data_IF_545885548144
#
_entry.id   IF_545885548144
#
_cell.length_a   1.000
_cell.length_b   1.000
_cell.length_c   1.000
_cell.angle_alpha   90.00
_cell.angle_beta   90.00
_cell.angle_gamma   90.00
#
_symmetry.space_group_name_H-M   'P 1'
#
loop_
_entity.id
_entity.type
_entity.pdbx_description
1 polymer ?
#
# COMPACT_ATOMS: atom_id res chain seq x y z
N UNK A 1 38.04 7.88 61.82
CA UNK A 1 38.06 6.57 61.39
C UNK A 1 37.09 6.53 59.73
N UNK A 2 37.80 6.57 59.08
CA UNK A 2 36.84 6.41 57.75
C UNK A 2 37.18 5.17 57.13
N UNK A 3 35.22 4.24 56.53
CA UNK A 3 35.47 3.02 56.05
C UNK A 3 35.33 3.22 54.46
N UNK A 4 35.63 2.41 53.73
CA UNK A 4 35.23 2.75 52.04
C UNK A 4 34.18 2.66 51.39
N UNK A 5 33.91 3.36 50.71
CA UNK A 5 32.39 3.72 49.54
C UNK A 5 32.52 2.43 48.48
N UNK A 6 33.59 1.74 48.44
CA UNK A 6 33.63 1.33 47.26
C UNK A 6 33.19 -0.48 47.07
N UNK A 7 32.66 -0.76 47.68
CA UNK A 7 31.95 -2.59 47.61
C UNK A 7 30.64 -2.64 47.59
N UNK A 8 30.09 -1.60 46.68
CA UNK A 8 28.82 -1.93 46.24
C UNK A 8 28.95 -2.13 44.76
N UNK A 9 29.40 -1.49 44.25
CA UNK A 9 29.76 -0.95 42.45
C UNK A 9 30.04 -2.16 42.02
N UNK A 10 31.05 -3.39 42.75
CA UNK A 10 31.13 -4.66 41.53
C UNK A 10 30.06 -5.75 41.56
N UNK A 11 29.18 -6.08 43.38
CA UNK A 11 28.51 -6.92 42.78
C UNK A 11 26.88 -6.48 41.40
N UNK A 12 27.07 -5.65 41.99
CA UNK A 12 25.73 -4.61 40.68
C UNK A 12 26.43 -4.92 39.23
N UNK A 13 27.92 -4.34 38.70
CA UNK A 13 28.43 -4.86 37.57
C UNK A 13 28.09 -6.64 37.17
N UNK A 14 28.39 -7.27 38.10
CA UNK A 14 28.14 -9.00 38.02
C UNK A 14 27.15 -9.32 37.56
N UNK A 15 25.83 -8.70 38.29
CA UNK A 15 24.45 -9.19 37.90
C UNK A 15 24.49 -8.23 36.61
N UNK A 16 24.61 -7.28 36.53
CA UNK A 16 24.36 -6.35 34.81
C UNK A 16 24.93 -7.69 34.11
N UNK A 17 25.95 -7.85 34.30
CA UNK A 17 26.59 -8.72 32.89
C UNK A 17 25.64 -9.86 32.60
N UNK A 18 25.78 -10.79 33.92
CA UNK A 18 24.83 -11.99 34.25
C UNK A 18 23.02 -11.90 33.03
N UNK A 19 23.00 -10.91 33.57
CA UNK A 19 21.71 -10.64 32.87
C UNK A 19 21.60 -10.45 31.39
N UNK A 20 22.34 -9.64 31.38
CA UNK A 20 23.00 -9.36 29.86
C UNK A 20 22.94 -10.62 28.95
N UNK A 21 23.92 -11.61 29.47
CA UNK A 21 24.86 -12.97 28.86
C UNK A 21 23.08 -13.89 28.71
N UNK A 22 21.72 -13.60 29.50
CA UNK A 22 21.40 -14.36 29.72
C UNK A 22 20.07 -14.20 28.82
N UNK A 23 19.84 -12.62 28.70
CA UNK A 23 19.28 -11.98 27.70
C UNK A 23 19.77 -12.55 26.32
N UNK A 24 20.87 -12.38 26.21
CA UNK A 24 21.41 -12.75 24.57
C UNK A 24 21.13 -14.53 24.63
N UNK A 25 21.21 -15.21 25.22
CA UNK A 25 21.02 -16.26 24.87
C UNK A 25 19.68 -17.10 25.12
N UNK A 26 18.46 -16.22 25.63
CA UNK A 26 16.99 -16.18 25.22
C UNK A 26 16.79 -15.99 24.15
N UNK A 27 17.22 -14.76 23.71
CA UNK A 27 16.75 -13.90 22.50
C UNK A 27 17.49 -14.32 21.40
N UNK A 28 18.71 -14.93 21.12
CA UNK A 28 19.44 -15.14 20.37
C UNK A 28 19.56 -14.32 19.10
N UNK A 29 19.96 -12.72 19.33
CA UNK A 29 19.60 -11.74 18.57
C UNK A 29 20.58 -11.88 17.33
N UNK A 30 20.23 -11.56 16.33
CA UNK A 30 21.57 -11.72 14.94
C UNK A 30 22.27 -10.66 14.68
N UNK A 31 22.64 -9.60 15.77
CA UNK A 31 23.12 -8.52 15.94
C UNK A 31 23.49 -8.58 17.97
N UNK A 32 23.94 -8.75 18.15
CA UNK A 32 24.62 -8.93 19.37
C UNK A 32 25.30 -7.63 20.06
N UNK A 33 25.86 -7.32 19.18
CA UNK A 33 26.33 -5.67 19.54
C UNK A 33 25.39 -4.57 19.78
N UNK A 34 24.73 -4.57 18.92
CA UNK A 34 23.05 -3.77 18.84
C UNK A 34 22.72 -4.19 19.82
N UNK A 35 22.37 -5.42 20.30
CA UNK A 35 21.39 -5.16 21.64
C UNK A 35 22.02 -5.35 22.39
N UNK A 36 23.62 -5.34 23.24
CA UNK A 36 23.82 -5.19 24.28
C UNK A 36 23.98 -3.65 24.61
N UNK A 37 23.94 -2.56 23.29
CA UNK A 37 23.70 -1.18 23.26
C UNK A 37 22.53 -0.91 23.47
N UNK A 38 21.66 -1.58 23.50
CA UNK A 38 19.81 -0.90 23.47
C UNK A 38 19.80 -1.90 25.10
N UNK A 39 20.22 -2.92 25.20
CA UNK A 39 20.13 -3.33 26.46
C UNK A 39 20.67 -2.19 27.46
N UNK A 40 22.24 -1.69 27.79
CA UNK A 40 22.34 -0.59 28.47
C UNK A 40 21.77 0.24 27.92
N UNK A 41 21.77 1.03 27.14
CA UNK A 41 20.86 2.54 27.13
C UNK A 41 19.44 2.29 27.50
N UNK A 42 18.61 1.01 27.67
CA UNK A 42 17.17 1.00 28.58
C UNK A 42 17.80 0.86 29.66
N UNK A 43 18.76 1.41 30.76
CA UNK A 43 19.03 0.70 32.29
C UNK A 43 19.98 2.06 32.35
N UNK A 44 20.11 2.88 31.69
CA UNK A 44 20.99 4.45 32.32
C UNK A 44 19.82 5.00 32.74
N UNK A 45 19.45 5.61 33.78
CA UNK A 45 18.89 6.53 34.99
C UNK A 45 18.16 7.71 33.59
N UNK A 46 17.08 7.95 33.56
CA UNK A 46 16.50 9.09 32.91
C UNK A 46 17.24 10.51 33.63
N UNK A 47 18.13 10.96 33.28
CA UNK A 47 18.96 12.47 33.75
C UNK A 47 18.48 12.92 32.80
N UNK A 48 17.35 13.25 32.19
CA UNK A 48 17.17 14.53 30.75
C UNK A 48 15.86 14.33 30.71
N UNK A 49 14.68 14.54 32.26
CA UNK A 49 13.56 15.06 31.90
C UNK A 49 13.75 16.63 32.62
N UNK A 50 14.32 17.91 31.14
CA UNK A 50 14.37 19.00 31.43
C UNK A 50 14.21 19.61 29.67
N UNK A 51 13.50 19.06 29.02
CA UNK A 51 13.10 19.79 27.58
C UNK A 51 11.67 19.29 27.14
N UNK A 52 10.53 20.06 27.42
CA UNK A 52 9.19 19.25 27.80
C UNK A 52 8.82 18.75 26.79
N UNK A 53 7.94 17.88 27.12
CA UNK A 53 6.83 16.86 26.63
C UNK A 53 5.37 18.03 26.53
N UNK A 54 5.91 19.22 25.51
CA UNK A 54 4.54 19.93 24.53
C UNK A 54 4.38 19.44 23.28
N UNK A 55 3.62 18.34 22.87
CA UNK A 55 3.42 17.89 21.77
C UNK A 55 1.84 17.35 22.36
N UNK A 56 1.26 17.82 22.40
CA UNK A 56 -0.91 17.79 22.76
C UNK A 56 -1.10 17.28 21.03
N UNK A 57 -0.73 15.95 20.78
CA UNK A 57 -1.39 15.64 19.86
C UNK A 57 -3.15 16.04 19.06
N UNK A 58 -2.83 17.11 17.91
CA UNK A 58 -4.22 17.42 17.34
C UNK A 58 -4.62 15.98 16.49
N UNK A 59 -5.63 15.74 17.40
CA UNK A 59 -6.32 14.43 16.42
C UNK A 59 -7.25 15.00 15.42
N UNK A 60 -7.12 14.11 14.46
CA UNK A 60 -7.78 15.30 13.03
C UNK A 60 -9.55 15.55 13.06
N UNK A 61 -10.08 15.26 14.18
CA UNK A 61 -11.52 15.29 14.14
C UNK A 61 -12.11 16.78 14.80
N UNK A 62 -11.69 17.37 15.43
CA UNK A 62 -12.23 18.35 16.14
C UNK A 62 -11.81 19.67 15.91
N UNK A 63 -13.03 20.02 14.91
CA UNK A 63 -13.37 21.52 14.85
C UNK A 63 -14.10 22.67 15.60
N UNK A 64 -13.35 23.17 15.75
CA UNK A 64 -14.04 24.15 16.17
C UNK A 64 -12.80 25.53 17.31
N UNK A 65 -12.68 26.32 17.30
CA UNK A 65 -12.04 27.58 18.61
C UNK A 65 -10.95 28.65 17.72
N UNK A 66 -12.05 29.85 17.10
CA UNK A 66 -11.83 30.66 17.95
C UNK A 66 -10.61 31.55 18.41
N UNK A 67 -10.55 32.24 18.19
CA UNK A 67 -8.98 33.50 18.10
C UNK A 67 -8.98 33.77 19.46
N UNK A 68 -8.05 34.11 20.20
CA UNK A 68 -7.10 34.91 21.21
C UNK A 68 -6.14 34.88 21.22
N UNK A 69 -5.49 36.04 21.26
CA UNK A 69 -3.91 36.33 21.17
C UNK A 69 -2.80 35.97 21.71
N UNK A 70 -1.88 35.07 21.59
CA UNK A 70 -0.96 34.88 22.91
C UNK A 70 0.80 35.09 21.46
N UNK A 71 1.21 35.87 21.88
CA UNK A 71 2.64 35.97 21.22
C UNK A 71 3.96 35.01 21.61
N UNK A 72 4.15 33.99 20.28
CA UNK A 72 5.45 32.98 20.34
C UNK A 72 6.09 33.47 19.72
N UNK A 73 7.57 33.66 20.12
CA UNK A 73 8.62 34.00 19.22
C UNK A 73 9.24 32.54 18.40
N UNK A 74 9.44 33.08 17.10
CA UNK A 74 10.01 32.18 16.30
C UNK A 74 10.90 31.27 17.19
N UNK A 75 10.80 29.83 16.83
CA UNK A 75 12.03 28.70 16.51
C UNK A 75 13.30 29.18 15.50
N UNK A 76 14.32 29.43 16.12
CA UNK A 76 15.37 29.78 15.11
C UNK A 76 15.26 28.43 14.40
N UNK A 77 15.96 28.47 12.93
CA UNK A 77 16.48 27.21 12.19
C UNK A 77 17.98 27.68 11.44
N UNK A 78 18.88 27.10 11.92
CA UNK A 78 20.22 27.79 11.10
C UNK A 78 19.53 27.12 9.26
N UNK A 79 20.17 28.41 8.74
CA UNK A 79 20.15 28.11 6.90
C UNK A 79 21.08 27.03 6.58
N UNK A 80 21.18 26.52 5.49
CA UNK A 80 22.11 25.53 4.49
C UNK A 80 23.23 26.41 4.46
N UNK A 81 23.75 27.87 4.55
CA UNK A 81 24.77 28.73 4.56
C UNK A 81 25.27 28.57 5.50
N UNK A 82 24.94 28.34 6.63
CA UNK A 82 25.43 28.21 8.11
C UNK A 82 25.80 27.10 8.35
N UNK A 83 25.77 25.83 7.37
CA UNK A 83 26.05 24.69 7.79
C UNK A 83 27.75 24.20 7.26
N UNK A 84 27.77 25.70 5.71
CA UNK A 84 29.02 25.23 5.09
C UNK A 84 30.51 26.03 5.26
N UNK A 85 29.94 26.50 6.16
CA UNK A 85 31.34 27.35 6.95
C UNK A 85 32.29 26.89 8.02
N UNK A 86 31.95 25.92 8.71
CA UNK A 86 32.99 24.81 9.72
C UNK A 86 33.71 24.03 9.01
N UNK A 87 34.04 23.64 7.51
CA UNK A 87 35.18 22.81 6.82
C UNK A 87 36.17 23.43 6.78
N UNK A 88 36.51 24.43 7.77
CA UNK A 88 38.13 24.64 7.92
C UNK A 88 39.11 23.95 9.09
N UNK A 89 39.86 22.97 8.85
CA UNK A 89 40.92 22.54 9.33
C UNK A 89 42.09 22.13 8.43
N UNK A 90 43.11 23.04 8.14
CA UNK A 90 44.20 22.94 8.56
C UNK A 90 44.84 21.38 8.22
N UNK A 91 46.18 21.40 7.19
CA UNK A 91 46.97 20.43 6.78
C UNK A 91 47.93 20.12 8.31
N UNK A 92 47.63 19.45 8.89
CA UNK A 92 49.09 18.78 9.90
C UNK A 92 49.07 17.10 9.80
N UNK A 93 50.39 16.62 9.10
CA UNK A 93 51.39 15.24 9.05
C UNK A 93 50.46 14.26 10.70
N UNK A 94 50.35 13.21 9.79
CA UNK A 94 50.36 11.68 10.73
C UNK A 94 50.35 11.97 12.24
N UNK A 95 49.20 11.09 12.67
CA UNK A 95 49.31 9.96 13.66
C UNK A 95 47.82 8.90 13.33
N UNK A 96 48.68 7.71 13.03
CA UNK A 96 47.40 6.18 13.05
C UNK A 96 47.06 6.20 14.40
N UNK A 97 45.66 7.18 14.40
CA UNK A 97 44.54 6.87 15.25
C UNK A 97 43.78 5.62 15.50
N UNK A 98 43.68 4.29 15.29
CA UNK A 98 42.65 3.49 15.60
C UNK A 98 41.66 3.29 16.70
N UNK A 99 41.63 4.50 17.05
CA UNK A 99 40.14 4.81 18.00
C UNK A 99 39.04 4.69 16.95
N UNK A 100 39.03 5.22 16.27
CA UNK A 100 37.55 5.41 15.26
C UNK A 100 37.20 4.74 14.47
N UNK A 101 37.33 3.44 14.67
CA UNK A 101 36.49 2.17 14.33
C UNK A 101 35.31 1.51 15.25
N UNK A 102 34.53 2.39 15.87
CA UNK A 102 33.60 2.40 16.83
C UNK A 102 32.72 1.81 15.66
N UNK A 103 32.20 0.73 16.33
CA UNK A 103 30.40 0.08 15.38
C UNK A 103 29.79 1.05 15.12
N UNK A 104 29.16 1.64 14.36
CA UNK A 104 27.49 2.46 14.25
C UNK A 104 26.53 1.82 14.71
N UNK A 105 26.57 2.43 15.96
CA UNK A 105 25.22 2.02 16.49
C UNK A 105 23.95 2.23 16.19
N UNK A 106 23.11 1.59 15.52
CA UNK A 106 21.80 2.49 15.03
C UNK A 106 20.76 2.25 16.05
N UNK A 107 20.36 4.15 17.00
CA UNK A 107 19.49 4.28 17.21
C UNK A 107 18.21 3.56 16.32
N UNK A 108 17.04 2.90 17.51
CA UNK A 108 16.08 2.62 16.62
C UNK A 108 14.82 3.73 16.57
N UNK A 109 15.47 5.35 16.72
CA UNK A 109 14.49 6.05 16.33
C UNK A 109 14.74 6.69 14.76
N UNK A 110 15.52 6.15 14.39
CA UNK A 110 15.92 6.82 13.04
C UNK A 110 14.81 6.25 12.20
N UNK A 111 13.93 4.68 12.29
CA UNK A 111 13.09 5.03 11.09
C UNK A 111 11.61 5.17 11.72
N UNK A 112 11.81 6.29 11.71
CA UNK A 112 9.89 6.90 11.63
C UNK A 112 9.70 6.74 10.58
N UNK A 113 8.58 6.14 10.59
CA UNK A 113 7.11 5.32 9.75
C UNK A 113 6.91 6.97 8.87
N UNK A 114 6.79 7.45 8.02
CA UNK A 114 6.36 8.29 6.78
C UNK A 114 5.29 8.06 6.36
N UNK A 115 4.16 8.77 6.45
CA UNK A 115 2.87 8.77 5.76
C UNK A 115 3.35 8.71 4.36
N UNK A 116 2.41 7.57 3.48
CA UNK A 116 2.87 8.24 1.74
C UNK A 116 1.38 8.15 1.60
N UNK A 117 1.21 9.21 0.69
CA UNK A 117 0.15 9.36 -0.46
C UNK A 117 0.30 9.33 -1.99
N UNK A 118 -0.79 8.99 -2.55
CA UNK A 118 -1.25 9.04 -3.84
C UNK A 118 -1.76 10.83 -4.27
N UNK A 119 -1.79 10.64 -5.77
CA UNK A 119 -1.96 12.21 -5.95
C UNK A 119 -3.52 12.18 -5.71
N UNK A 120 -4.06 13.38 -5.82
CA UNK A 120 -5.21 13.40 -5.09
C UNK A 120 -6.36 13.99 -7.05
N UNK A 121 -7.36 12.52 -6.81
CA UNK A 121 -7.78 12.87 -8.45
C UNK A 121 -9.50 12.79 -8.36
N UNK A 122 -10.08 13.53 -9.16
CA UNK A 122 -11.83 13.33 -8.66
C UNK A 122 -12.61 12.98 -9.77
N UNK A 123 -13.45 11.91 -9.49
CA UNK A 123 -14.10 10.79 -10.24
C UNK A 123 -14.64 11.11 -11.17
N UNK A 124 -15.54 12.68 -10.62
CA UNK A 124 -16.22 13.26 -11.96
C UNK A 124 -15.37 14.06 -13.09
N UNK A 125 -14.24 14.13 -12.75
CA UNK A 125 -13.30 14.85 -13.88
C UNK A 125 -12.42 13.76 -14.72
N UNK A 126 -12.37 12.68 -14.48
CA UNK A 126 -11.42 11.45 -14.85
C UNK A 126 -12.93 10.92 -16.17
N UNK A 127 -13.35 11.72 -16.98
CA UNK A 127 -13.50 10.98 -18.60
C UNK A 127 -11.86 10.36 -18.90
N UNK A 128 -11.27 10.17 -18.56
CA UNK A 128 -10.29 9.64 -19.25
C UNK A 128 -10.22 8.20 -20.18
N UNK A 129 -10.25 9.10 -21.42
CA UNK A 129 -10.22 8.05 -22.64
C UNK A 129 -8.80 7.66 -22.36
N UNK A 130 -8.86 5.96 -22.19
CA UNK A 130 -7.63 5.27 -21.82
C UNK A 130 -8.38 4.52 -23.43
N UNK A 131 -7.12 4.55 -24.50
CA UNK A 131 -7.42 4.09 -24.90
C UNK A 131 -7.59 2.76 -25.53
N UNK A 132 -8.17 2.02 -25.66
CA UNK A 132 -8.09 -0.04 -26.05
C UNK A 132 -6.55 -0.06 -26.64
N UNK A 133 -5.75 -0.98 -26.15
CA UNK A 133 -4.91 -1.04 -26.81
C UNK A 133 -4.90 -2.46 -27.69
N UNK A 134 -4.58 -2.74 -28.97
CA UNK A 134 -5.44 -4.18 -29.09
C UNK A 134 -4.33 -5.24 -28.72
N UNK A 135 -4.74 -6.11 -28.07
CA UNK A 135 -4.08 -7.11 -28.20
C UNK A 135 -4.54 -8.93 -28.83
N UNK A 136 -3.78 -9.78 -28.93
CA UNK A 136 -3.83 -10.92 -28.92
C UNK A 136 -4.55 -11.62 -27.62
N UNK A 137 -5.96 -12.57 -28.34
CA UNK A 137 -6.48 -13.60 -26.97
C UNK A 137 -4.72 -14.20 -26.34
N UNK A 138 -3.71 -14.63 -26.87
CA UNK A 138 -3.10 -15.17 -25.79
C UNK A 138 -2.60 -14.27 -25.11
N UNK A 139 -2.27 -12.60 -25.84
CA UNK A 139 -1.01 -11.71 -24.85
C UNK A 139 -2.73 -11.56 -23.77
N UNK A 140 -3.24 -11.23 -23.90
CA UNK A 140 -5.00 -11.05 -23.18
C UNK A 140 -4.82 -12.19 -21.48
N UNK A 141 -4.63 -13.43 -22.39
CA UNK A 141 -4.61 -14.59 -21.77
C UNK A 141 -3.43 -14.24 -20.49
N UNK A 142 -2.61 -14.36 -20.78
CA UNK A 142 -0.88 -14.47 -20.04
C UNK A 142 -0.97 -13.19 -19.23
N UNK A 143 -1.64 -12.00 -19.48
CA UNK A 143 -1.58 -10.50 -18.47
C UNK A 143 -2.73 -11.33 -17.32
N UNK A 144 -3.93 -11.54 -17.85
CA UNK A 144 -5.05 -11.78 -16.99
C UNK A 144 -4.21 -12.73 -16.11
N UNK A 145 -3.63 -13.99 -16.63
CA UNK A 145 -3.07 -15.24 -15.24
C UNK A 145 -2.16 -14.38 -14.21
N UNK A 146 -1.18 -13.55 -15.02
CA UNK A 146 -0.12 -12.64 -14.28
C UNK A 146 -0.69 -11.85 -13.07
N UNK A 147 -2.00 -11.36 -13.84
CA UNK A 147 -2.81 -10.18 -12.56
C UNK A 147 -3.47 -11.28 -11.48
N UNK A 148 -4.18 -12.10 -12.09
CA UNK A 148 -5.26 -13.17 -11.21
C UNK A 148 -4.52 -13.86 -9.88
N UNK A 149 -3.09 -13.91 -10.20
CA UNK A 149 -1.91 -14.42 -9.56
C UNK A 149 -1.76 -12.94 -8.13
N UNK A 150 -1.49 -12.04 -8.74
CA UNK A 150 -0.95 -11.06 -8.12
C UNK A 150 -1.69 -10.64 -6.85
N UNK A 151 -0.84 -9.96 -6.00
CA UNK A 151 -2.08 -9.98 -4.19
C UNK A 151 -2.72 -8.72 -4.34
N UNK A 152 -2.16 -7.36 -5.30
CA UNK A 152 -3.12 -6.05 -5.38
C UNK A 152 -3.95 -6.21 -6.39
N UNK A 153 -4.21 -7.52 -7.35
CA UNK A 153 -5.41 -7.39 -8.48
C UNK A 153 -6.16 -8.37 -8.19
N UNK A 154 -6.30 -9.24 -6.69
CA UNK A 154 -6.89 -10.13 -6.77
C UNK A 154 -8.46 -9.87 -6.00
N UNK A 155 -8.23 -8.85 -5.71
CA UNK A 155 -9.68 -8.08 -4.59
C UNK A 155 -10.15 -7.24 -6.09
N UNK A 156 -9.87 -7.20 -7.13
CA UNK A 156 -10.67 -6.65 -8.02
C UNK A 156 -11.27 -7.01 -8.70
N UNK A 157 -12.85 -6.24 -9.66
CA UNK A 157 -13.70 -7.01 -10.14
C UNK A 157 -13.13 -7.62 -11.68
N UNK A 158 -13.81 -8.22 -12.04
CA UNK A 158 -13.55 -8.48 -13.57
C UNK A 158 -13.33 -8.09 -14.55
N UNK A 159 -14.55 -7.27 -14.76
CA UNK A 159 -14.75 -5.82 -15.49
C UNK A 159 -13.93 -5.10 -15.56
N UNK A 160 -13.22 -4.38 -14.32
CA UNK A 160 -11.94 -3.66 -13.98
C UNK A 160 -10.87 -4.61 -14.34
N UNK A 161 -10.93 -5.55 -14.37
CA UNK A 161 -9.23 -6.28 -14.74
C UNK A 161 -9.01 -6.44 -16.14
N UNK A 162 -10.95 -6.28 -17.01
CA UNK A 162 -10.42 -6.35 -18.02
C UNK A 162 -10.27 -4.92 -18.85
N UNK A 163 -10.84 -4.19 -18.29
CA UNK A 163 -10.51 -2.68 -18.45
C UNK A 163 -8.73 -2.76 -18.24
N UNK A 164 -8.25 -2.84 -16.98
CA UNK A 164 -7.11 -2.79 -17.06
C UNK A 164 -5.98 -3.26 -17.78
N UNK A 165 -6.49 -4.85 -18.33
CA UNK A 165 -5.55 -5.26 -19.73
C UNK A 165 -5.70 -4.59 -20.99
N UNK A 166 -6.89 -4.18 -20.90
CA UNK A 166 -7.15 -3.35 -22.16
C UNK A 166 -6.09 -2.00 -22.13
N UNK A 167 -5.93 -1.39 -21.09
CA UNK A 167 -4.96 -0.26 -21.23
C UNK A 167 -3.43 -0.47 -21.42
N UNK A 168 -3.04 -1.43 -20.79
CA UNK A 168 -1.93 -1.85 -20.77
C UNK A 168 -1.12 -1.62 -22.06
N UNK A 169 -0.17 -0.69 -22.11
CA UNK A 169 0.97 -0.87 -22.56
C UNK A 169 2.14 -1.27 -23.33
N UNK A 170 2.49 -1.89 -24.23
CA UNK A 170 3.79 -2.91 -24.47
C UNK A 170 4.90 -1.80 -24.85
N UNK A 171 6.14 -2.18 -24.26
CA UNK A 171 6.97 -1.61 -24.27
C UNK A 171 8.47 -2.12 -24.40
N UNK A 172 9.27 -2.03 -25.10
CA UNK A 172 10.63 -3.43 -25.51
C UNK A 172 11.81 -2.33 -25.34
N UNK A 173 12.66 -3.48 -24.98
CA UNK A 173 13.97 -2.92 -23.84
C UNK A 173 15.08 -3.93 -25.09
N UNK A 174 16.43 -3.61 -25.22
CA UNK A 174 17.50 -4.14 -25.74
C UNK A 174 18.17 -4.71 -24.82
N UNK A 175 18.81 -5.90 -25.03
CA UNK A 175 19.55 -6.11 -23.72
C UNK A 175 20.48 -4.99 -23.26
N UNK A 176 20.95 -5.32 -21.86
CA UNK A 176 21.51 -4.83 -21.36
C UNK A 176 20.79 -3.07 -20.75
N UNK A 177 19.74 -3.20 -21.36
CA UNK A 177 19.03 -1.94 -21.01
C UNK A 177 18.76 -2.06 -19.09
N UNK A 178 18.56 -0.92 -18.76
CA UNK A 178 17.74 -0.66 -17.07
C UNK A 178 16.07 -0.44 -17.07
N UNK A 179 15.42 -1.37 -16.72
CA UNK A 179 14.34 -1.08 -17.08
C UNK A 179 13.48 -0.13 -15.82
N UNK A 180 14.01 -0.24 -14.84
CA UNK A 180 14.01 0.47 -13.69
C UNK A 180 15.62 1.13 -12.78
N UNK A 181 15.17 1.71 -12.33
CA UNK A 181 16.92 1.87 -11.31
C UNK A 181 16.21 2.45 -10.06
N UNK A 182 17.12 1.51 -9.33
CA UNK A 182 16.71 1.79 -7.50
C UNK A 182 17.32 3.26 -7.36
N UNK A 183 15.97 3.96 -6.32
CA UNK A 183 16.14 5.05 -6.07
C UNK A 183 14.86 5.91 -7.14
N UNK A 184 14.84 5.79 -8.35
CA UNK A 184 14.04 6.18 -8.95
C UNK A 184 12.57 6.54 -8.39
N UNK A 185 12.03 7.55 -9.24
CA UNK A 185 10.24 7.58 -9.25
C UNK A 185 9.59 6.45 -9.74
N UNK A 186 8.87 5.86 -8.61
CA UNK A 186 8.03 4.59 -9.33
C UNK A 186 7.10 5.37 -10.02
N UNK A 187 6.78 5.01 -11.44
CA UNK A 187 5.69 5.49 -12.70
C UNK A 187 4.82 4.12 -13.09
N UNK A 188 5.20 3.11 -13.27
CA UNK A 188 4.43 1.94 -13.69
C UNK A 188 4.71 0.35 -13.19
N UNK A 189 4.29 -0.56 -13.35
CA UNK A 189 3.57 -1.52 -13.13
C UNK A 189 4.15 -2.70 -14.64
N UNK A 190 5.09 -4.05 -14.33
CA UNK A 190 5.32 -4.27 -15.21
C UNK A 190 5.09 -5.56 -15.14
N UNK A 191 4.71 -6.36 -16.52
CA UNK A 191 4.65 -7.66 -16.69
C UNK A 191 5.75 -7.97 -18.03
N UNK A 192 6.58 -9.31 -17.77
CA UNK A 192 7.51 -9.24 -18.60
C UNK A 192 6.38 -10.39 -19.65
N UNK A 193 6.14 -10.31 -20.77
CA UNK A 193 5.48 -11.15 -22.16
C UNK A 193 6.89 -11.73 -22.85
N UNK A 194 7.95 -11.29 -23.24
CA UNK A 194 9.47 -11.79 -23.30
C UNK A 194 10.51 -11.27 -23.29
N UNK A 195 11.52 -11.91 -23.36
CA UNK A 195 13.01 -12.16 -22.77
C UNK A 195 13.26 -12.20 -21.24
N UNK A 196 14.42 -12.10 -21.02
CA UNK A 196 14.81 -12.77 -19.16
C UNK A 196 15.61 -10.96 -18.88
N UNK A 197 15.17 -11.00 -17.97
CA UNK A 197 15.64 -9.65 -16.42
C UNK A 197 16.39 -10.20 -15.44
N UNK A 198 17.16 -9.42 -15.27
CA UNK A 198 18.22 -9.49 -13.93
C UNK A 198 17.73 -8.42 -12.49
N UNK A 199 17.32 -8.61 -11.39
CA UNK A 199 17.10 -7.54 -10.43
C UNK A 199 17.97 -7.57 -9.55
N UNK A 200 19.03 -6.33 -9.27
CA UNK A 200 19.78 -5.88 -8.08
C UNK A 200 19.26 -4.81 -7.59
N UNK A 201 19.84 -5.25 -6.25
CA UNK A 201 19.69 -3.76 -5.30
C UNK A 201 20.87 -4.17 -4.76
N UNK A 202 21.41 -2.76 -4.21
CA UNK A 202 22.46 -1.94 -3.89
C UNK A 202 24.08 -2.44 -5.22
N UNK A 203 23.63 -2.88 -6.56
CA UNK A 203 24.48 -3.64 -7.13
C UNK A 203 24.77 -4.93 -6.92
N UNK A 204 23.97 -6.05 -6.16
CA UNK A 204 24.02 -7.07 -6.60
C UNK A 204 22.74 -7.84 -6.81
N UNK A 205 22.68 -8.82 -7.76
CA UNK A 205 21.74 -9.56 -8.29
C UNK A 205 20.80 -10.39 -7.15
N UNK A 206 19.62 -9.94 -7.14
CA UNK A 206 19.15 -10.61 -6.15
C UNK A 206 17.92 -11.81 -6.80
N UNK A 207 17.47 -11.45 -7.76
CA UNK A 207 16.43 -12.37 -8.21
C UNK A 207 16.14 -12.47 -10.34
N UNK A 208 15.41 -12.85 -10.64
CA UNK A 208 15.63 -13.08 -12.32
C UNK A 208 14.35 -13.18 -12.31
N UNK A 209 13.90 -12.74 -13.72
CA UNK A 209 12.53 -12.59 -13.78
C UNK A 209 12.65 -13.23 -15.44
N UNK A 210 11.58 -14.04 -15.90
CA UNK A 210 11.48 -14.27 -17.06
C UNK A 210 10.03 -14.10 -16.99
N UNK A 211 9.11 -14.71 -18.19
CA UNK A 211 7.74 -14.38 -18.69
C UNK A 211 6.89 -14.52 -17.98
N UNK A 212 6.23 -13.85 -17.61
CA UNK A 212 5.01 -14.01 -16.67
C UNK A 212 5.34 -13.75 -15.34
N UNK A 213 6.53 -13.29 -14.91
CA UNK A 213 6.80 -12.39 -13.97
C UNK A 213 6.67 -10.88 -14.22
N UNK A 214 6.03 -10.47 -12.80
CA UNK A 214 5.40 -9.23 -12.32
C UNK A 214 6.38 -8.50 -11.61
N UNK A 215 6.79 -7.19 -11.46
CA UNK A 215 7.57 -6.04 -10.79
C UNK A 215 6.97 -5.01 -10.57
N UNK A 216 7.32 -3.86 -9.87
CA UNK A 216 6.64 -2.49 -9.61
C UNK A 216 5.49 -2.25 -9.23
N UNK A 217 4.85 -2.84 -8.47
CA UNK A 217 3.23 -3.19 -8.24
C UNK A 217 3.24 -2.01 -7.17
N UNK A 218 3.64 -1.32 -6.39
CA UNK A 218 3.70 -0.25 -4.93
C UNK A 218 3.78 1.14 -6.13
N UNK A 219 4.43 1.35 -6.95
CA UNK A 219 4.16 2.27 -7.86
C UNK A 219 2.77 2.63 -8.52
N UNK A 220 1.80 1.50 -8.36
CA UNK A 220 0.61 2.06 -8.55
C UNK A 220 -0.28 2.43 -7.47
N UNK A 221 -0.18 2.10 -5.74
CA UNK A 221 -0.19 2.07 -4.95
C UNK A 221 0.11 3.90 -4.02
N UNK A 222 1.34 4.15 -4.01
CA UNK A 222 1.76 5.61 -3.87
C UNK A 222 3.16 5.43 -4.47
N UNK A 223 3.54 7.14 -4.44
CA UNK A 223 4.56 7.57 -5.29
C UNK A 223 5.79 7.04 -4.14
N UNK A 224 6.32 6.16 -4.46
CA UNK A 224 8.06 5.40 -3.58
C UNK A 224 8.88 5.62 -4.55
N UNK A 225 9.94 5.61 -3.96
CA UNK A 225 11.13 4.88 -4.54
C UNK A 225 11.37 3.83 -5.29
N UNK A 226 11.79 3.19 -6.38
CA UNK A 226 11.91 1.63 -6.46
C UNK A 226 13.09 0.79 -5.77
N UNK A 227 12.83 -0.17 -5.34
CA UNK A 227 13.73 -0.63 -4.11
C UNK A 227 14.87 -1.39 -5.15
N UNK A 228 14.86 -1.60 -6.41
CA UNK A 228 15.69 -2.11 -6.90
C UNK A 228 15.92 -1.98 -8.45
N UNK A 229 17.54 -2.09 -8.82
CA UNK A 229 17.53 -1.98 -10.42
C UNK A 229 16.81 -2.90 -11.38
N UNK A 230 16.19 -3.31 -12.84
CA UNK A 230 16.00 -4.22 -13.32
C UNK A 230 16.72 -4.04 -14.63
N UNK A 231 17.66 -4.86 -14.87
CA UNK A 231 18.55 -4.69 -16.28
C UNK A 231 18.00 -6.23 -17.06
N UNK A 232 17.68 -5.28 -18.58
CA UNK A 232 17.42 -6.60 -19.31
C UNK A 232 18.33 -7.53 -20.15
N UNK A 233 18.42 -8.59 -19.54
CA UNK A 233 19.64 -9.89 -19.89
C UNK A 233 19.33 -10.27 -21.50
N UNK A 234 18.42 -10.14 -21.95
CA UNK A 234 18.19 -10.64 -23.79
C UNK A 234 17.32 -9.54 -24.09
N UNK A 235 16.68 -9.12 -25.55
CA UNK A 235 15.58 -8.34 -25.73
C UNK A 235 14.59 -8.90 -25.15
N UNK A 236 13.74 -7.61 -24.47
CA UNK A 236 12.75 -8.20 -23.43
C UNK A 236 11.31 -7.04 -23.78
N UNK A 237 10.58 -7.56 -24.18
CA UNK A 237 9.36 -7.03 -24.15
C UNK A 237 8.14 -6.96 -22.92
N UNK A 238 7.53 -5.76 -22.57
CA UNK A 238 7.01 -5.40 -21.47
C UNK A 238 5.50 -5.05 -21.60
N UNK A 239 4.43 -5.82 -20.88
CA UNK A 239 3.41 -4.71 -20.52
C UNK A 239 3.04 -3.81 -19.20
N UNK A 240 3.16 -2.67 -19.42
CA UNK A 240 3.02 -1.60 -18.53
C UNK A 240 2.15 -1.22 -18.29
N UNK A 241 1.97 -0.51 -17.37
CA UNK A 241 0.61 0.07 -16.82
C UNK A 241 1.05 0.82 -15.67
N UNK A 242 0.03 2.27 -15.81
CA UNK A 242 0.74 3.24 -14.86
C UNK A 242 -0.31 3.80 -13.84
N UNK A 243 0.54 4.41 -12.92
CA UNK A 243 -0.34 4.55 -11.62
C UNK A 243 -1.89 5.16 -12.40
N UNK A 244 -1.65 6.33 -12.64
CA UNK A 244 -3.11 7.21 -13.35
C UNK A 244 -3.56 6.13 -13.56
N UNK A 245 -3.79 5.78 -15.11
CA UNK A 245 -4.56 4.83 -15.80
C UNK A 245 -4.63 3.84 -14.76
N UNK A 246 -4.08 2.83 -13.80
CA UNK A 246 -4.56 1.70 -13.37
C UNK A 246 -5.98 2.82 -12.18
N UNK A 247 -5.67 3.95 -11.69
CA UNK A 247 -6.68 3.96 -10.11
C UNK A 247 -7.62 4.97 -10.90
N UNK A 248 -7.63 5.43 -12.31
CA UNK A 248 -8.44 6.24 -12.85
C UNK A 248 -9.66 4.75 -13.43
N UNK A 249 -9.32 4.11 -14.33
CA UNK A 249 -10.10 2.71 -14.27
C UNK A 249 -10.89 1.91 -12.98
N UNK A 250 -10.03 2.16 -12.11
CA UNK A 250 -10.78 1.78 -10.80
C UNK A 250 -11.74 2.58 -10.26
N UNK A 251 -11.45 3.78 -10.29
CA UNK A 251 -12.77 5.10 -9.66
C UNK A 251 -13.69 5.29 -10.58
N UNK A 252 -13.24 5.01 -11.38
CA UNK A 252 -14.53 5.35 -12.91
C UNK A 252 -15.66 4.35 -12.67
N UNK A 253 -14.61 3.18 -12.83
CA UNK A 253 -16.09 1.68 -12.48
C UNK A 253 -16.62 1.58 -11.36
N UNK A 254 -16.03 2.19 -10.54
CA UNK A 254 -16.61 1.97 -9.04
C UNK A 254 -17.88 3.28 -8.95
N UNK A 255 -17.71 4.34 -9.36
CA UNK A 255 -18.44 5.43 -9.02
C UNK A 255 -19.55 5.01 -10.58
N UNK A 256 -19.19 4.75 -11.59
CA UNK A 256 -20.42 4.30 -12.83
C UNK A 256 -20.90 3.31 -11.87
N UNK A 257 -20.51 2.10 -11.48
CA UNK A 257 -21.11 1.24 -10.86
C UNK A 257 -21.84 1.32 -9.47
N UNK A 258 -21.63 2.59 -8.66
CA UNK A 258 -22.42 2.91 -7.86
C UNK A 258 -23.89 3.86 -8.29
N UNK A 259 -23.43 4.97 -9.04
CA UNK A 259 -24.71 5.45 -9.92
C UNK A 259 -25.62 4.95 -10.58
N UNK A 260 -25.34 3.56 -11.10
CA UNK A 260 -26.25 2.53 -11.43
C UNK A 260 -27.19 1.83 -10.67
N UNK A 261 -26.59 1.25 -9.31
CA UNK A 261 -27.60 0.83 -8.35
C UNK A 261 -28.16 1.69 -7.50
N UNK A 262 -27.72 3.43 -7.21
CA UNK A 262 -28.19 4.48 -6.99
C UNK A 262 -29.41 4.23 -7.60
N UNK A 263 -29.41 4.46 -9.53
CA UNK A 263 -30.68 4.71 -10.18
C UNK A 263 -31.82 3.38 -9.99
N UNK A 264 -30.95 2.51 -9.77
CA UNK A 264 -31.79 1.27 -9.41
C UNK A 264 -33.02 1.26 -8.35
N UNK A 265 -32.10 1.37 -7.48
CA UNK A 265 -32.52 2.14 -5.60
C UNK A 265 -33.95 2.85 -6.14
N UNK A 266 -33.74 3.82 -6.74
CA UNK A 266 -34.74 5.12 -6.47
C UNK A 266 -35.41 4.87 -7.37
N UNK A 267 -35.70 3.88 -8.49
CA UNK A 267 -37.04 3.16 -9.00
C UNK A 267 -37.74 2.52 -7.76
N UNK A 268 -37.17 1.66 -7.60
CA UNK A 268 -37.71 0.99 -6.11
C UNK A 268 -38.79 2.14 -5.20
N UNK A 269 -40.01 1.64 -5.35
CA UNK A 269 -41.00 2.40 -4.34
C UNK A 269 -40.76 2.32 -2.70
N UNK A 270 -40.43 1.34 -2.39
CA UNK A 270 -39.60 1.14 -0.91
C UNK A 270 -38.95 2.05 -0.50
N UNK A 271 -38.10 2.71 -1.46
CA UNK A 271 -36.83 3.60 -0.84
C UNK A 271 -36.74 4.64 -1.18
N UNK A 272 -38.20 5.50 -1.92
CA UNK A 272 -38.75 6.61 -2.18
C UNK A 272 -38.31 7.55 -0.96
N UNK A 273 -38.93 7.07 -0.01
CA UNK A 273 -38.70 8.29 1.45
C UNK A 273 -37.17 8.24 2.04
N UNK A 274 -36.46 7.03 1.44
CA UNK A 274 -34.79 7.52 2.39
C UNK A 274 -34.45 8.51 1.61
N UNK A 275 -32.87 9.08 2.16
CA UNK A 275 -32.70 9.74 2.27
C UNK A 275 -31.27 9.33 1.59
N UNK A 276 -30.69 10.10 0.29
CA UNK A 276 -29.37 10.00 -0.21
C UNK A 276 -28.28 9.35 0.55
N UNK A 277 -28.01 9.42 1.72
CA UNK A 277 -26.90 8.74 2.68
C UNK A 277 -27.15 7.39 2.85
N UNK A 278 -28.53 7.32 3.34
CA UNK A 278 -29.30 6.00 3.18
C UNK A 278 -29.06 4.86 2.33
N UNK A 279 -29.41 5.58 1.15
CA UNK A 279 -29.25 5.04 -0.41
C UNK A 279 -28.00 4.64 -0.80
N UNK A 280 -26.69 5.53 -0.10
CA UNK A 280 -25.39 5.26 -0.56
C UNK A 280 -24.86 4.24 0.58
N UNK A 281 -25.29 3.71 1.49
CA UNK A 281 -25.10 2.67 2.33
C UNK A 281 -25.63 1.44 1.99
N UNK A 282 -27.50 1.42 1.25
CA UNK A 282 -27.75 0.08 0.81
C UNK A 282 -26.73 0.27 -0.60
N UNK A 283 -26.58 1.05 -1.15
CA UNK A 283 -26.11 0.75 -2.97
C UNK A 283 -24.69 0.01 -2.80
N UNK A 284 -23.76 0.54 -1.70
CA UNK A 284 -22.23 -0.10 -1.32
C UNK A 284 -22.87 -1.32 -0.80
N UNK A 285 -23.61 -1.70 0.14
CA UNK A 285 -23.60 -3.38 0.15
C UNK A 285 -24.61 -4.14 -0.93
N UNK A 286 -24.55 -3.63 -1.86
CA UNK A 286 -25.62 -4.79 -2.60
C UNK A 286 -24.66 -5.53 -3.41
N UNK A 287 -24.67 -6.93 -3.73
CA UNK A 287 -24.05 -7.65 -4.43
C UNK A 287 -24.31 -8.22 -5.00
N UNK A 288 -23.88 -8.56 -6.28
CA UNK A 288 -23.82 -8.88 -8.03
C UNK A 288 -23.84 -10.49 -7.66
N UNK A 289 -25.19 -11.15 -8.04
CA UNK A 289 -25.83 -12.80 -8.52
C UNK A 289 -25.58 -12.97 -9.83
N UNK A 290 -25.61 -14.04 -10.34
CA UNK A 290 -25.25 -14.07 -11.83
C UNK A 290 -26.55 -15.67 -12.13
N UNK A 291 -27.28 -15.70 -12.49
CA UNK A 291 -27.96 -17.09 -12.70
C UNK A 291 -27.89 -17.34 -14.36
N UNK A 292 -27.94 -18.62 -14.51
CA UNK A 292 -27.78 -19.29 -16.18
C UNK A 292 -29.66 -19.31 -15.97
N UNK A 293 -29.91 -19.37 -17.94
CA UNK A 293 -31.25 -19.60 -18.35
C UNK A 293 -32.22 -20.99 -17.40
N UNK A 294 -33.15 -20.92 -17.39
CA UNK A 294 -33.37 -21.56 -15.92
C UNK A 294 -33.33 -22.04 -14.93
N UNK A 295 -32.42 -21.21 -14.38
CA UNK A 295 -31.92 -21.24 -13.13
C UNK A 295 -32.97 -20.81 -11.94
N UNK A 296 -33.46 -21.73 -11.19
CA UNK A 296 -34.11 -21.33 -9.97
C UNK A 296 -33.99 -20.24 -9.38
N UNK A 297 -34.24 -18.81 -9.14
CA UNK A 297 -33.71 -17.55 -8.60
C UNK A 297 -34.56 -17.90 -7.20
N UNK A 298 -36.07 -17.67 -6.72
CA UNK A 298 -36.26 -17.90 -5.65
C UNK A 298 -37.71 -19.34 -5.85
N UNK A 299 -37.68 -19.78 -4.92
CA UNK A 299 -39.11 -20.77 -4.86
C UNK A 299 -39.89 -20.45 -3.71
N UNK A 300 -41.07 -20.59 -4.21
CA UNK A 300 -42.45 -20.27 -4.02
C UNK A 300 -42.27 -21.33 -1.91
N UNK A 301 -42.76 -20.64 -1.41
CA UNK A 301 -42.75 -21.30 0.32
C UNK A 301 -41.40 -21.50 0.53
N UNK A 302 -40.52 -20.91 -0.09
CA UNK A 302 -39.45 -20.62 0.94
C UNK A 302 -39.07 -19.40 1.28
N UNK A 303 -38.32 -19.41 3.17
CA UNK A 303 -38.14 -18.11 3.47
C UNK A 303 -37.62 -16.97 2.95
N UNK A 304 -37.72 -15.64 3.13
CA UNK A 304 -37.67 -14.92 1.79
C UNK A 304 -36.40 -13.59 2.79
N UNK A 305 -35.39 -14.28 2.70
CA UNK A 305 -33.84 -13.20 3.61
C UNK A 305 -33.38 -12.34 2.20
N UNK A 306 -33.51 -12.78 1.45
CA UNK A 306 -32.55 -11.73 0.32
C UNK A 306 -34.26 -10.96 -1.18
N UNK A 307 -33.63 -9.51 -1.19
CA UNK A 307 -34.07 -8.90 -2.09
C UNK A 307 -33.51 -8.61 -2.97
N UNK A 308 -33.68 -9.20 -4.41
CA UNK A 308 -33.30 -9.08 -5.80
C UNK A 308 -33.76 -7.79 -6.28
N UNK A 309 -32.70 -7.21 -7.24
CA UNK A 309 -32.72 -6.13 -8.38
C UNK A 309 -32.43 -6.82 -9.39
N UNK A 310 -32.97 -6.57 -10.86
CA UNK A 310 -32.64 -7.50 -11.99
C UNK A 310 -32.05 -6.16 -12.87
N UNK A 311 -30.23 -6.53 -12.61
CA UNK A 311 -28.98 -5.58 -13.50
C UNK A 311 -30.22 -5.44 -14.92
N UNK A 312 -29.57 -6.67 -15.58
CA UNK A 312 -29.40 -7.39 -16.76
C UNK A 312 -30.61 -8.68 -17.11
N UNK A 313 -31.36 -8.85 -17.94
CA UNK A 313 -32.15 -9.82 -18.60
C UNK A 313 -33.71 -9.77 -17.83
N UNK A 314 -33.92 -11.21 -18.14
CA UNK A 314 -35.65 -11.08 -17.97
C UNK A 314 -35.34 -12.37 -17.08
N UNK A 315 -36.66 -12.25 -15.94
CA UNK A 315 -36.55 -13.44 -14.83
C UNK A 315 -38.10 -13.43 -15.36
N UNK A 316 -38.71 -15.06 -14.89
CA UNK A 316 -40.12 -15.78 -15.16
C UNK A 316 -40.30 -16.29 -13.88
N UNK A 317 -42.02 -15.36 -13.39
CA UNK A 317 -42.39 -15.84 -12.10
C UNK A 317 -43.75 -16.97 -12.52
N UNK A 318 -43.32 -18.32 -11.45
CA UNK A 318 -44.34 -19.07 -11.48
C UNK A 318 -44.92 -18.78 -10.27
N UNK A 319 -46.14 -19.04 -10.11
CA UNK A 319 -46.96 -19.20 -8.66
C UNK A 319 -47.92 -20.44 -9.07
N UNK A 320 -47.77 -21.35 -7.86
CA UNK A 320 -48.62 -22.79 -8.45
C UNK A 320 -50.08 -22.41 -7.36
N UNK A 321 -50.85 -22.23 -7.72
CA UNK A 321 -52.40 -22.46 -7.63
C UNK A 321 -52.42 -23.15 -6.82
N UNK A 322 -53.58 -23.42 -6.44
CA UNK A 322 -54.43 -24.36 -4.88
C UNK A 322 -54.59 -26.16 -5.74
N UNK A 323 -54.99 -26.08 -6.85
CA UNK A 323 -55.29 -26.65 -7.56
C UNK A 323 -53.81 -27.60 -8.60
N UNK A 324 -52.39 -27.30 -8.23
CA UNK A 324 -51.43 -27.85 -8.03
C UNK A 324 -51.10 -26.78 -10.10
N UNK A 325 -52.06 -26.12 -10.77
CA UNK A 325 -51.42 -25.77 -11.71
C UNK A 325 -50.54 -24.14 -11.69
N UNK A 326 -49.39 -24.26 -12.74
CA UNK A 326 -48.73 -23.54 -12.75
C UNK A 326 -49.16 -22.04 -13.38
N UNK A 327 -49.42 -20.97 -12.81
CA UNK A 327 -49.66 -19.71 -13.47
C UNK A 327 -48.51 -19.19 -13.68
N UNK A 328 -48.04 -18.73 -14.59
CA UNK A 328 -46.78 -17.99 -15.50
C UNK A 328 -47.54 -16.43 -15.58
N UNK A 329 -47.40 -15.53 -14.67
CA UNK A 329 -47.31 -14.12 -14.45
C UNK A 329 -45.78 -13.57 -15.36
N UNK A 330 -46.24 -12.96 -16.53
CA UNK A 330 -45.69 -12.14 -17.29
C UNK A 330 -45.15 -11.06 -17.09
N UNK A 331 -45.16 -10.41 -15.80
CA UNK A 331 -44.80 -9.19 -15.43
C UNK A 331 -43.95 -8.57 -14.68
N UNK A 332 -42.69 -8.39 -14.53
CA UNK A 332 -41.91 -7.28 -14.25
C UNK A 332 -40.88 -6.99 -14.90
#
# INVERSE_FOLDING_TARGET
>A
MSQPVFTNTIKEYDTLINELTTQININKPENVVQFCFDFFLSRLPNESKGIDQEYVGIHPSDTEIQTSVFETKQPYFPTKEQLEHEEKEEEGEEEDNELYNLPQFKTHIQNRRISVSAESMQPKKLKSFHPEIPKSKVEQAMIRDSLSAHFLFKTIEEEQREQVIGIMQQKTFPEGARVIEQGAAGDYFYIVSSGTLDCLVDGQKVLSYERGGSFGELALMYNAPRAATLVATSPAVLWALDRISFRSVIMESNATKRSMHESFLREVPLFKSMETAEIHKIADALEPVRFEDGQVVLKQDDPGDNFYLIEEGKAVFYKTAPDGSQQKNLHY
#
